data_IF_535674554295
#
_entry.id   IF_535674554295
#
_cell.length_a   1.000
_cell.length_b   1.000
_cell.length_c   1.000
_cell.angle_alpha   90.00
_cell.angle_beta   90.00
_cell.angle_gamma   90.00
#
_symmetry.space_group_name_H-M   'P 1'
#
loop_
_entity.id
_entity.type
_entity.pdbx_description
1 polymer ?
#
# COMPACT_ATOMS: atom_id res chain seq x y z
N UNK A 1 21.96 11.17 17.00
CA UNK A 1 21.14 9.82 16.82
C UNK A 1 19.51 10.11 16.99
N UNK A 2 19.22 9.86 16.08
CA UNK A 2 17.27 10.41 15.35
C UNK A 2 16.71 8.67 16.25
N UNK A 3 16.50 8.46 17.13
CA UNK A 3 15.90 7.67 17.40
C UNK A 3 14.60 6.97 17.37
N UNK A 4 14.29 7.76 16.06
CA UNK A 4 12.77 7.30 15.60
C UNK A 4 12.39 6.12 15.89
N UNK A 5 11.80 5.66 16.65
CA UNK A 5 11.58 4.42 17.02
C UNK A 5 10.35 3.85 15.35
N UNK A 6 11.26 2.63 15.16
CA UNK A 6 10.58 1.99 13.27
C UNK A 6 9.10 0.89 14.13
N UNK A 7 7.95 1.30 13.84
CA UNK A 7 7.13 1.15 13.94
C UNK A 7 6.61 0.34 12.71
N UNK A 8 5.55 -0.43 12.82
CA UNK A 8 4.79 -1.39 11.83
C UNK A 8 4.04 -0.22 11.51
N UNK A 9 3.25 -1.51 10.27
CA UNK A 9 1.85 -0.25 9.81
C UNK A 9 0.65 -0.50 10.93
N UNK A 10 0.70 -1.08 11.57
CA UNK A 10 -0.07 -1.65 12.71
C UNK A 10 -0.09 -0.77 13.87
N UNK A 11 1.01 -0.61 13.96
CA UNK A 11 1.02 0.12 15.14
C UNK A 11 1.61 2.22 14.75
N UNK A 12 0.90 2.29 13.61
CA UNK A 12 0.98 3.81 13.49
C UNK A 12 -0.28 4.11 14.04
N UNK A 13 -0.35 5.20 14.06
CA UNK A 13 -2.14 6.02 14.04
C UNK A 13 -3.02 5.89 13.27
N UNK A 14 -3.93 6.13 13.19
CA UNK A 14 -5.22 6.02 12.27
C UNK A 14 -5.14 6.66 10.41
N UNK A 15 -4.41 8.13 11.34
CA UNK A 15 -4.37 9.21 10.16
C UNK A 15 -2.58 8.86 9.43
N UNK A 16 -1.94 8.16 10.01
CA UNK A 16 -0.16 7.95 9.79
C UNK A 16 -0.76 6.49 9.01
N UNK A 17 -1.98 5.19 9.34
CA UNK A 17 -1.90 4.37 8.72
C UNK A 17 -2.84 5.05 7.16
N UNK A 18 -3.71 5.66 7.15
CA UNK A 18 -4.09 6.43 6.13
C UNK A 18 -3.03 6.48 4.89
N UNK A 19 -2.14 7.59 5.69
CA UNK A 19 -1.19 8.57 4.87
C UNK A 19 -0.55 7.00 4.20
N UNK A 20 -0.04 6.11 5.11
CA UNK A 20 0.97 4.85 4.60
C UNK A 20 0.17 4.12 3.22
N UNK A 21 -1.29 3.84 3.63
CA UNK A 21 -1.82 3.27 2.19
C UNK A 21 -1.91 4.09 1.49
N UNK A 22 -1.96 5.37 1.10
CA UNK A 22 -2.39 6.10 0.50
C UNK A 22 -1.11 6.44 -0.65
N UNK A 23 -0.22 6.55 0.00
CA UNK A 23 1.82 6.30 -0.49
C UNK A 23 1.83 5.31 -1.55
N UNK A 24 1.84 4.19 -0.41
CA UNK A 24 2.19 2.87 -0.63
C UNK A 24 0.98 2.91 -2.21
N UNK A 25 -0.49 2.82 -2.36
CA UNK A 25 -1.46 2.48 -3.03
C UNK A 25 -1.17 3.28 -4.43
N UNK A 26 -0.29 4.75 -4.34
CA UNK A 26 0.02 5.46 -5.38
C UNK A 26 1.14 4.62 -6.51
N UNK A 27 1.77 4.30 -5.66
CA UNK A 27 3.14 3.49 -5.94
C UNK A 27 2.85 2.17 -6.71
N UNK A 28 1.86 1.17 -6.04
CA UNK A 28 1.03 -0.08 -6.49
C UNK A 28 0.59 0.21 -7.89
N UNK A 29 -0.36 1.05 -8.02
CA UNK A 29 -1.13 1.44 -8.85
C UNK A 29 -0.42 1.50 -10.33
N UNK A 30 0.81 2.06 -10.73
CA UNK A 30 0.90 2.21 -12.21
C UNK A 30 2.00 0.59 -11.78
N UNK A 31 2.24 0.14 -11.12
CA UNK A 31 2.89 -1.68 -11.45
C UNK A 31 1.59 -2.22 -11.68
N UNK A 32 0.75 -2.48 -11.09
CA UNK A 32 -0.85 -2.89 -11.88
C UNK A 32 -1.42 -2.55 -13.11
N UNK A 33 -1.43 -1.57 -13.48
CA UNK A 33 -1.33 -1.06 -15.49
C UNK A 33 0.07 -1.55 -15.73
N UNK A 34 1.06 -1.92 -15.21
CA UNK A 34 2.40 -2.27 -16.27
C UNK A 34 2.26 -3.85 -16.27
N UNK A 35 1.43 -4.16 -15.55
CA UNK A 35 1.49 -5.96 -15.27
C UNK A 35 3.06 -6.17 -14.42
N UNK A 36 3.24 -5.73 -13.95
CA UNK A 36 4.60 -5.64 -13.24
C UNK A 36 4.47 -5.76 -11.49
N UNK A 37 3.03 -6.93 -11.72
CA UNK A 37 3.77 -7.47 -10.17
C UNK A 37 4.23 -8.44 -9.80
N UNK A 38 5.06 -9.59 -11.23
CA UNK A 38 6.22 -10.23 -10.28
C UNK A 38 6.74 -10.01 -9.33
N UNK A 39 7.23 -9.26 -9.06
CA UNK A 39 8.11 -8.57 -7.92
C UNK A 39 7.36 -8.62 -6.36
N UNK A 40 6.13 -8.64 -6.03
CA UNK A 40 5.49 -8.55 -5.16
C UNK A 40 4.51 -10.17 -5.13
N UNK A 41 5.17 -11.05 -5.91
CA UNK A 41 4.36 -12.47 -6.13
C UNK A 41 4.62 -13.20 -4.54
N UNK A 42 4.88 -13.17 -3.68
CA UNK A 42 5.32 -14.23 -2.65
C UNK A 42 3.65 -14.73 -2.49
N UNK A 43 3.72 -16.41 -1.88
CA UNK A 43 1.92 -16.80 -1.28
C UNK A 43 1.25 -16.38 -0.43
N UNK A 44 2.24 -16.10 0.21
CA UNK A 44 1.53 -15.07 1.87
C UNK A 44 0.75 -13.88 1.23
N UNK A 45 1.35 -12.67 0.20
CA UNK A 45 0.42 -11.58 -0.22
C UNK A 45 -0.42 -11.69 -1.45
N UNK A 46 -0.07 -13.00 -1.81
CA UNK A 46 -0.99 -13.27 -2.96
C UNK A 46 -2.84 -12.81 -2.86
N UNK A 47 -3.28 -13.36 -1.73
CA UNK A 47 -4.69 -12.99 -1.24
C UNK A 47 -5.26 -11.54 -1.11
N UNK A 48 -4.27 -10.79 -0.74
CA UNK A 48 -4.09 -9.15 -0.30
C UNK A 48 -4.08 -8.40 -1.80
N UNK A 49 -3.09 -9.16 -2.62
CA UNK A 49 -3.09 -8.33 -3.76
C UNK A 49 -4.19 -8.64 -5.05
N UNK A 50 -4.89 -10.13 -4.59
CA UNK A 50 -5.70 -10.23 -5.88
C UNK A 50 -7.56 -9.27 -4.99
N UNK A 51 -7.64 -9.27 -3.64
CA UNK A 51 -8.81 -8.28 -3.31
C UNK A 51 -8.37 -6.93 -3.91
N UNK A 52 -7.12 -6.74 -3.76
CA UNK A 52 -6.78 -4.78 -4.57
C UNK A 52 -6.83 -4.74 -5.82
N UNK A 53 -6.29 -5.61 -6.89
CA UNK A 53 -6.84 -5.91 -8.27
C UNK A 53 -7.58 -6.22 -8.76
N UNK A 54 -8.48 -7.45 -7.94
CA UNK A 54 -10.25 -7.39 -8.48
C UNK A 54 -10.83 -5.66 -8.57
N UNK A 55 -10.39 -5.17 -7.52
CA UNK A 55 -11.11 -3.54 -6.99
C UNK A 55 -10.66 -2.87 -7.99
N UNK A 56 -9.19 -2.66 -8.54
CA UNK A 56 -8.50 -2.11 -9.40
C UNK A 56 -8.97 -2.09 -10.84
N UNK A 57 -9.52 -3.80 -11.18
CA UNK A 57 -10.37 -3.22 -12.44
C UNK A 57 -11.51 -3.38 -12.44
N UNK A 58 -12.52 -3.25 -11.40
CA UNK A 58 -13.89 -2.41 -11.64
C UNK A 58 -13.48 -0.90 -11.66
N UNK A 59 -12.59 -0.44 -11.50
CA UNK A 59 -12.24 0.69 -11.16
C UNK A 59 -11.46 1.38 -12.74
N UNK A 60 -11.65 0.18 -13.60
CA UNK A 60 -10.60 0.90 -15.54
C UNK A 60 -11.42 2.09 -15.84
N UNK A 61 -12.74 2.45 -15.98
CA UNK A 61 -13.05 3.44 -16.22
C UNK A 61 -12.73 5.24 -15.50
N UNK A 62 -12.46 4.46 -14.23
CA UNK A 62 -12.43 5.92 -13.47
C UNK A 62 -11.17 6.57 -13.90
N UNK A 63 -10.72 7.68 -13.45
CA UNK A 63 -9.25 8.82 -13.82
C UNK A 63 -8.31 7.90 -12.49
N UNK A 64 -6.92 7.98 -13.07
CA UNK A 64 -6.73 7.60 -11.89
C UNK A 64 -6.44 7.92 -10.67
N UNK A 65 -6.75 9.50 -10.26
CA UNK A 65 -6.81 10.15 -9.07
C UNK A 65 -8.35 9.37 -8.44
N UNK A 66 -9.27 9.14 -9.20
CA UNK A 66 -10.58 8.56 -8.73
C UNK A 66 -10.05 7.01 -8.52
N UNK A 67 -9.17 6.35 -9.36
CA UNK A 67 -9.23 4.84 -8.84
C UNK A 67 -7.70 4.85 -7.21
N UNK A 68 -7.57 5.91 -7.17
CA UNK A 68 -6.74 5.86 -6.33
C UNK A 68 -7.13 6.16 -4.79
N UNK A 69 -8.45 6.90 -4.96
CA UNK A 69 -9.03 7.40 -3.46
C UNK A 69 -10.38 6.17 -3.55
N UNK A 70 -10.63 5.49 -4.64
CA UNK A 70 -11.59 4.32 -4.53
C UNK A 70 -10.98 2.86 -3.60
N UNK A 71 -10.04 2.81 -4.77
CA UNK A 71 -8.96 1.66 -3.91
C UNK A 71 -8.47 1.89 -2.30
N UNK A 72 -8.01 2.52 -1.94
CA UNK A 72 -7.50 3.45 -0.64
C UNK A 72 -8.73 3.08 -0.20
N UNK A 73 -10.01 3.57 -0.46
CA UNK A 73 -11.12 3.31 0.51
C UNK A 73 -11.86 1.96 0.76
N UNK A 74 -12.06 1.39 -0.23
CA UNK A 74 -12.60 -0.19 -0.53
C UNK A 74 -11.34 -1.05 -0.17
N UNK A 75 -9.88 -1.00 -0.31
CA UNK A 75 -9.53 -2.33 0.08
C UNK A 75 -8.48 -1.90 0.92
N UNK A 76 -8.65 -0.67 2.07
CA UNK A 76 -7.71 -0.65 2.98
C UNK A 76 -6.94 -1.14 3.90
N UNK A 77 -8.40 -2.51 4.54
CA UNK A 77 -7.22 -3.54 5.54
C UNK A 77 -6.48 -4.32 4.21
N UNK A 78 -6.66 -4.67 2.79
CA UNK A 78 -5.77 -5.23 2.23
C UNK A 78 -4.93 -4.57 1.93
N UNK A 79 -4.59 -3.42 1.66
CA UNK A 79 -3.31 -2.62 1.74
C UNK A 79 -2.65 -2.75 3.20
N UNK A 80 -3.24 -2.42 4.52
CA UNK A 80 -2.38 -2.45 5.58
C UNK A 80 -1.71 -3.82 5.65
N UNK A 81 -2.41 -5.27 5.19
CA UNK A 81 -2.35 -6.11 5.58
C UNK A 81 -0.56 -6.83 4.47
N UNK A 82 -1.35 -6.27 3.33
CA UNK A 82 -0.06 -6.35 2.30
C UNK A 82 1.49 -5.64 2.84
N UNK A 83 1.38 -4.30 3.26
CA UNK A 83 2.41 -3.54 3.93
C UNK A 83 2.89 -4.25 4.78
N UNK A 84 2.15 -4.85 5.78
CA UNK A 84 2.50 -5.09 7.41
C UNK A 84 3.31 -6.59 6.57
N UNK A 85 3.27 -6.98 5.53
CA UNK A 85 3.80 -8.51 4.73
C UNK A 85 5.23 -8.12 4.30
N UNK A 86 5.46 -6.99 3.78
CA UNK A 86 6.57 -6.43 2.81
C UNK A 86 7.45 -5.99 4.30
N UNK A 87 7.40 -6.26 5.39
CA UNK A 87 8.22 -5.75 6.76
C UNK A 87 8.65 -3.83 6.24
N UNK A 88 7.45 -3.39 5.88
CA UNK A 88 7.97 -1.96 5.64
C UNK A 88 7.87 -1.41 7.25
N UNK A 89 8.88 -0.70 8.02
CA UNK A 89 9.32 0.26 9.08
C UNK A 89 8.60 1.42 8.45
N UNK A 90 8.26 2.63 9.64
CA UNK A 90 7.54 3.45 9.44
C UNK A 90 8.47 4.44 10.50
N UNK A 91 8.54 5.62 10.28
CA UNK A 91 9.17 6.78 11.91
C UNK A 91 7.92 7.04 12.29
N UNK A 92 7.77 7.78 13.62
CA UNK A 92 6.69 8.40 14.04
C UNK A 92 6.05 9.60 13.57
N UNK A 93 6.55 9.76 12.43
CA UNK A 93 5.68 10.71 11.29
C UNK A 93 5.26 10.41 10.33
N UNK A 94 4.98 9.16 10.47
CA UNK A 94 4.38 8.30 9.36
C UNK A 94 4.64 8.03 7.59
N UNK A 95 6.19 8.52 7.84
CA UNK A 95 7.44 8.41 6.92
C UNK A 95 7.93 6.50 6.20
N UNK A 96 7.97 6.09 5.18
CA UNK A 96 8.51 4.96 5.66
C UNK A 96 9.94 5.00 5.78
N UNK A 97 10.78 3.96 6.73
CA UNK A 97 11.77 4.15 6.49
C UNK A 97 12.99 3.66 5.26
N UNK A 98 11.87 3.22 4.35
CA UNK A 98 12.32 2.75 2.97
C UNK A 98 11.13 2.98 2.25
N UNK A 99 11.80 4.62 1.09
CA UNK A 99 10.47 4.92 -0.43
C UNK A 99 10.18 4.07 -0.66
N UNK A 100 9.39 4.01 -1.41
CA UNK A 100 8.33 3.33 -2.40
C UNK A 100 8.96 3.04 -3.91
N UNK A 101 9.83 4.05 -4.32
CA UNK A 101 10.24 4.43 -5.08
C UNK A 101 11.96 3.72 -5.62
N UNK A 102 11.55 2.08 -5.93
CA UNK A 102 12.85 1.46 -6.83
C UNK A 102 12.12 0.41 -7.23
#
# INVERSE_FOLDING_TARGET
MNDDAQLSITQLDSSLQHKAVEDFAAFYLPLFDANNLEMMSNYDVASYMTDINEHLTYGRYMTKAQRLSDTVSFSFTAYVNLIDRLDQQYFTSGNPALPWNE
#
